data_IF_505909873139
#
_entry.id   IF_505909873139
#
_cell.length_a   1.000
_cell.length_b   1.000
_cell.length_c   1.000
_cell.angle_alpha   90.00
_cell.angle_beta   90.00
_cell.angle_gamma   90.00
#
_symmetry.space_group_name_H-M   'P 1'
#
loop_
_entity.id
_entity.type
_entity.pdbx_description
1 polymer ?
#
# COMPACT_ATOMS: atom_id res chain seq x y z
N UNK A 1 18.80 11.09 -16.23
CA UNK A 1 17.75 10.70 -15.32
C UNK A 1 17.68 9.24 -15.88
N UNK A 2 17.03 8.75 -14.42
CA UNK A 2 17.65 6.93 -14.86
C UNK A 2 16.29 6.33 -15.29
N UNK A 3 16.17 6.18 -16.49
CA UNK A 3 14.65 5.40 -16.99
C UNK A 3 13.90 4.29 -16.74
N UNK A 4 14.95 3.55 -15.58
CA UNK A 4 14.30 2.19 -15.20
C UNK A 4 13.57 2.37 -13.94
N UNK A 5 12.54 1.34 -14.10
CA UNK A 5 11.65 1.43 -12.82
C UNK A 5 12.31 1.25 -11.44
N UNK A 6 11.83 1.44 -10.44
CA UNK A 6 12.47 1.15 -8.64
C UNK A 6 12.79 -0.40 -8.46
N UNK A 7 13.51 -0.99 -7.77
CA UNK A 7 13.44 -1.85 -7.92
C UNK A 7 12.41 -3.16 -7.13
N UNK A 8 11.45 -3.72 -7.39
CA UNK A 8 10.14 -4.58 -7.34
C UNK A 8 9.07 -4.18 -8.44
N UNK A 9 9.25 -3.21 -9.12
CA UNK A 9 8.13 -2.62 -9.92
C UNK A 9 8.44 -2.70 -11.35
N UNK A 10 7.31 -2.80 -12.26
CA UNK A 10 7.26 -2.97 -13.32
C UNK A 10 6.34 -2.30 -13.95
N UNK A 11 6.98 -1.26 -15.35
CA UNK A 11 5.76 -1.29 -16.75
C UNK A 11 4.83 -2.54 -17.13
N UNK A 12 3.15 -1.76 -16.73
CA UNK A 12 2.46 -3.19 -17.37
C UNK A 12 2.03 -2.26 -19.47
N UNK A 13 2.22 -3.21 -20.28
CA UNK A 13 2.09 -2.47 -21.55
C UNK A 13 0.42 -2.79 -21.91
N UNK A 14 0.11 -2.21 -23.21
CA UNK A 14 -1.62 -2.01 -23.13
C UNK A 14 -1.93 -3.43 -23.67
N UNK A 15 -1.01 -4.80 -23.76
CA UNK A 15 -1.39 -5.93 -23.84
C UNK A 15 -1.56 -6.59 -22.50
N UNK A 16 -0.61 -6.19 -21.93
CA UNK A 16 -0.82 -6.58 -20.07
C UNK A 16 -1.99 -6.57 -19.45
N UNK A 17 -1.95 -4.85 -19.68
CA UNK A 17 -3.23 -4.23 -18.83
C UNK A 17 -4.65 -5.30 -19.26
N UNK A 18 -4.71 -5.00 -21.30
CA UNK A 18 -5.82 -5.54 -21.41
C UNK A 18 -6.05 -7.16 -20.44
N UNK A 19 -4.73 -7.99 -20.15
CA UNK A 19 -5.46 -9.28 -20.04
C UNK A 19 -5.66 -8.71 -18.42
N UNK A 20 -5.09 -8.07 -17.47
CA UNK A 20 -5.42 -8.07 -16.26
C UNK A 20 -7.05 -7.52 -15.88
N UNK A 21 -7.46 -6.42 -16.91
CA UNK A 21 -8.50 -6.20 -16.55
C UNK A 21 -9.72 -7.03 -17.30
N UNK A 22 -9.45 -7.62 -18.21
CA UNK A 22 -10.22 -8.95 -18.34
C UNK A 22 -10.44 -9.95 -17.16
N UNK A 23 -9.70 -10.16 -16.72
CA UNK A 23 -9.10 -11.00 -15.48
C UNK A 23 -9.87 -10.68 -14.08
N UNK A 24 -9.78 -9.55 -14.12
CA UNK A 24 -9.89 -8.54 -13.05
C UNK A 24 -11.70 -8.48 -13.11
N UNK A 25 -12.19 -8.01 -14.17
CA UNK A 25 -13.28 -7.79 -14.38
C UNK A 25 -14.86 -9.54 -14.19
N UNK A 26 -13.76 -9.96 -14.67
CA UNK A 26 -14.08 -11.94 -14.53
C UNK A 26 -14.58 -12.11 -13.23
N UNK A 27 -13.68 -11.96 -12.12
CA UNK A 27 -13.69 -12.26 -10.77
C UNK A 27 -14.71 -11.36 -10.48
N UNK A 28 -14.77 -10.24 -10.48
CA UNK A 28 -15.80 -8.89 -10.19
C UNK A 28 -17.19 -9.16 -10.36
N UNK A 29 -17.05 -9.66 -11.45
CA UNK A 29 -18.52 -10.25 -12.20
C UNK A 29 -18.97 -11.47 -11.23
N UNK A 30 -18.69 -12.66 -10.45
CA UNK A 30 -18.54 -13.75 -9.80
C UNK A 30 -18.83 -12.77 -9.14
N UNK A 31 -18.44 -12.28 -8.19
CA UNK A 31 -18.83 -11.67 -6.88
C UNK A 31 -20.08 -11.06 -6.79
N UNK A 32 -20.25 -10.44 -7.87
CA UNK A 32 -21.56 -9.49 -7.98
C UNK A 32 -22.42 -10.26 -8.30
N UNK A 33 -22.74 -11.34 -9.18
CA UNK A 33 -23.67 -12.14 -8.96
C UNK A 33 -23.76 -13.06 -8.00
N UNK A 34 -23.42 -12.71 -6.79
CA UNK A 34 -23.63 -13.74 -5.44
C UNK A 34 -23.90 -12.75 -4.04
N UNK A 35 -24.14 -11.74 -5.14
CA UNK A 35 -24.73 -10.30 -4.23
C UNK A 35 -23.58 -9.23 -3.04
N UNK A 36 -22.72 -9.78 -3.49
CA UNK A 36 -21.40 -8.48 -3.07
C UNK A 36 -21.23 -7.39 -3.94
N UNK A 37 -20.76 -6.49 -2.87
CA UNK A 37 -20.90 -4.72 -3.93
C UNK A 37 -18.88 -5.07 -3.66
N UNK A 38 -18.67 -3.90 -5.21
CA UNK A 38 -17.38 -3.97 -4.78
C UNK A 38 -16.77 -2.45 -3.92
N UNK A 39 -16.53 -2.47 -3.43
CA UNK A 39 -15.85 -1.00 -1.88
C UNK A 39 -14.54 -1.12 -2.66
N UNK A 40 -13.73 -0.16 -2.75
CA UNK A 40 -12.13 0.30 -2.69
C UNK A 40 -11.71 1.67 -1.13
N UNK A 41 -10.59 1.07 -0.87
CA UNK A 41 -10.40 2.04 -0.11
C UNK A 41 -8.95 2.45 -0.09
N UNK A 42 -8.54 3.52 0.45
CA UNK A 42 -7.50 4.49 0.11
C UNK A 42 -6.20 3.18 0.37
N UNK A 43 -5.02 4.08 -0.54
CA UNK A 43 -3.89 2.73 -0.50
C UNK A 43 -2.70 3.41 0.13
N UNK A 44 -3.28 4.44 1.12
CA UNK A 44 -2.38 5.16 2.38
C UNK A 44 -3.28 5.10 3.44
N UNK A 45 -2.74 4.66 4.35
CA UNK A 45 -3.71 3.97 6.24
C UNK A 45 -2.44 4.66 6.85
N UNK A 46 -3.38 5.24 8.08
CA UNK A 46 -2.78 5.38 9.67
C UNK A 46 -1.57 3.97 9.94
N UNK A 47 -0.33 5.05 10.31
CA UNK A 47 0.45 3.67 10.87
C UNK A 47 0.11 3.08 11.98
N UNK A 48 -0.68 3.62 13.11
CA UNK A 48 -1.51 2.91 13.95
C UNK A 48 -2.27 1.63 13.55
N UNK A 49 -3.16 2.09 12.45
CA UNK A 49 -4.39 1.08 11.99
C UNK A 49 -3.17 -0.04 11.51
N UNK A 50 -2.09 -0.08 10.61
CA UNK A 50 -1.46 -1.17 10.71
C UNK A 50 -0.34 -2.06 11.07
N UNK A 51 0.36 -1.02 12.33
CA UNK A 51 0.82 -1.93 13.67
C UNK A 51 0.40 -2.72 14.26
N UNK A 52 -1.44 -2.08 14.46
CA UNK A 52 -2.35 -3.08 14.98
C UNK A 52 -2.74 -4.04 14.57
N UNK A 53 -2.56 -4.38 13.55
CA UNK A 53 -2.85 -5.72 12.73
C UNK A 53 -2.41 -7.36 13.22
N UNK A 54 -2.75 -8.30 13.10
CA UNK A 54 -2.24 -9.62 13.61
C UNK A 54 -1.03 -9.94 12.49
N UNK A 55 -0.28 -9.38 11.78
CA UNK A 55 0.57 -9.49 11.26
C UNK A 55 2.15 -9.65 11.26
N UNK A 56 2.43 -10.09 12.42
CA UNK A 56 3.34 -10.78 13.08
C UNK A 56 4.38 -9.97 12.45
N UNK A 57 5.50 -11.03 11.98
CA UNK A 57 7.13 -10.44 11.04
C UNK A 57 6.32 -9.77 9.51
N UNK A 58 5.21 -9.59 9.32
CA UNK A 58 5.10 -9.22 8.02
C UNK A 58 5.03 -7.64 8.39
N UNK A 59 4.53 -7.23 9.18
CA UNK A 59 4.67 -5.70 10.15
C UNK A 59 6.30 -4.69 9.26
N UNK A 60 7.48 -5.77 9.41
CA UNK A 60 8.57 -5.27 8.70
C UNK A 60 8.51 -4.68 7.55
N UNK A 61 7.52 -5.66 6.90
CA UNK A 61 7.18 -5.34 5.22
C UNK A 61 6.52 -4.33 4.47
N UNK A 62 6.04 -3.41 5.94
CA UNK A 62 5.08 -2.19 5.54
C UNK A 62 6.61 -1.10 4.63
N UNK A 63 5.53 -0.55 3.54
CA UNK A 63 6.32 0.67 3.70
C UNK A 63 5.51 2.04 4.26
N UNK A 64 6.50 2.47 5.18
CA UNK A 64 6.48 3.90 5.49
C UNK A 64 6.27 4.86 5.25
N UNK A 65 5.57 5.79 5.24
CA UNK A 65 5.34 7.49 4.62
C UNK A 65 5.90 8.66 5.77
N UNK A 66 7.30 8.91 5.82
CA UNK A 66 7.67 10.12 6.55
C UNK A 66 6.49 11.32 6.83
N UNK A 67 6.77 12.00 7.68
CA UNK A 67 5.96 13.16 8.27
C UNK A 67 6.10 14.06 7.21
N UNK A 68 5.78 14.71 7.18
CA UNK A 68 6.07 16.66 5.93
C UNK A 68 6.07 17.88 7.32
N UNK A 69 7.37 18.52 6.55
CA UNK A 69 7.18 20.00 6.95
C UNK A 69 8.12 19.83 8.71
N UNK A 70 7.48 20.42 9.20
CA UNK A 70 7.44 21.07 10.89
C UNK A 70 7.79 19.76 11.55
N UNK A 71 6.65 18.74 11.96
CA UNK A 71 6.60 17.63 12.25
C UNK A 71 7.68 16.48 11.70
N UNK A 72 8.57 16.63 10.60
CA UNK A 72 9.41 15.81 10.16
C UNK A 72 10.95 16.48 11.08
N UNK A 73 10.90 17.48 10.60
CA UNK A 73 12.24 18.61 11.41
C UNK A 73 12.32 17.91 13.18
N UNK A 74 10.85 18.22 13.98
CA UNK A 74 10.81 18.47 14.93
C UNK A 74 11.43 16.68 15.53
N UNK A 75 10.88 15.92 14.54
CA UNK A 75 10.81 14.16 14.99
C UNK A 75 12.70 13.60 14.53
N UNK A 76 13.33 14.51 13.32
CA UNK A 76 14.63 14.09 13.64
C UNK A 76 15.50 14.96 14.44
N UNK A 77 15.21 16.08 14.85
CA UNK A 77 15.70 17.41 15.99
C UNK A 77 15.78 16.12 17.23
N UNK A 78 14.20 15.56 17.56
CA UNK A 78 14.44 14.76 18.84
C UNK A 78 14.68 13.85 18.89
N UNK A 79 15.45 13.66 17.49
CA UNK A 79 16.36 11.53 17.54
C UNK A 79 15.04 10.59 17.71
N UNK A 80 14.16 11.09 17.18
CA UNK A 80 12.80 10.06 17.75
C UNK A 80 12.47 9.06 16.35
N UNK A 81 13.55 8.57 15.86
CA UNK A 81 13.66 7.82 15.06
C UNK A 81 12.49 7.19 14.17
N UNK A 82 11.97 6.40 15.36
CA UNK A 82 10.50 5.37 15.68
C UNK A 82 9.27 6.19 15.22
N UNK A 83 9.46 7.65 15.27
CA UNK A 83 8.26 8.60 15.21
C UNK A 83 8.46 9.55 13.81
N UNK A 84 9.61 9.13 13.21
CA UNK A 84 9.39 9.76 11.51
C UNK A 84 8.38 9.49 10.80
N UNK A 85 7.68 8.36 10.76
CA UNK A 85 6.02 8.15 9.76
C UNK A 85 5.36 8.18 10.68
N UNK A 86 3.80 8.77 10.31
CA UNK A 86 2.71 8.79 10.55
C UNK A 86 1.67 8.30 9.63
N UNK A 87 1.95 7.63 8.45
CA UNK A 87 1.60 6.56 7.84
C UNK A 87 2.19 5.69 6.90
N UNK A 88 1.24 4.44 6.46
CA UNK A 88 1.86 3.27 5.84
C UNK A 88 1.02 3.45 4.36
N UNK A 89 1.77 2.45 3.78
CA UNK A 89 1.01 1.96 2.32
C UNK A 89 0.42 0.88 2.72
N UNK A 90 -0.91 0.89 2.53
CA UNK A 90 -1.88 -0.77 2.59
C UNK A 90 -1.13 -1.50 2.08
N UNK A 91 -0.83 -2.53 2.59
CA UNK A 91 -0.35 -3.84 2.84
C UNK A 91 -0.96 -5.10 2.74
N UNK A 92 -1.34 -6.01 1.88
CA UNK A 92 -2.35 -6.86 2.03
C UNK A 92 -2.18 -7.91 3.05
N UNK A 93 -2.56 -8.34 3.99
CA UNK A 93 -2.10 -9.29 4.52
C UNK A 93 -2.92 -10.50 4.34
N UNK A 94 -2.54 -11.04 3.62
CA UNK A 94 -3.12 -12.55 3.29
C UNK A 94 -2.29 -12.90 4.25
N UNK A 95 -3.02 -13.85 5.43
CA UNK A 95 -2.55 -14.84 6.43
C UNK A 95 -3.35 -16.09 5.61
#
# INVERSE_FOLDING_TARGET
MKVTTVKGTNDYLPNQVRLRDYLQNKILQVYKENGFEHIITPVIEDIENLNKSEGGENLNLIFKILKRGDKLDKAIASEAYDALSDMGLRYDLTL
#
